data_IF_569313615447
#
_entry.id   IF_569313615447
#
_cell.length_a   1.000
_cell.length_b   1.000
_cell.length_c   1.000
_cell.angle_alpha   90.00
_cell.angle_beta   90.00
_cell.angle_gamma   90.00
#
_symmetry.space_group_name_H-M   'P 1'
#
loop_
_entity.id
_entity.type
_entity.pdbx_description
1 polymer ?
#
# COMPACT_ATOMS: atom_id res chain seq x y z
N UNK A 1 17.41 -13.00 -15.84
CA UNK A 1 17.72 -11.99 -15.19
C UNK A 1 16.47 -11.38 -14.66
N UNK A 2 15.93 -10.64 -15.84
CA UNK A 2 14.77 -9.82 -15.33
C UNK A 2 13.26 -10.55 -14.89
N UNK A 3 13.29 -11.83 -16.09
CA UNK A 3 11.74 -12.42 -15.55
C UNK A 3 11.96 -13.03 -14.08
N UNK A 4 12.85 -13.54 -13.66
CA UNK A 4 12.88 -14.43 -12.55
C UNK A 4 13.13 -13.09 -11.32
N UNK A 5 13.53 -12.60 -11.56
CA UNK A 5 13.56 -11.15 -10.49
C UNK A 5 12.08 -10.78 -10.44
N UNK A 6 11.34 -10.23 -11.03
CA UNK A 6 9.87 -10.50 -11.42
C UNK A 6 9.03 -11.37 -10.69
N UNK A 7 9.41 -12.51 -11.12
CA UNK A 7 9.03 -13.75 -10.61
C UNK A 7 9.25 -14.01 -8.94
N UNK A 8 10.42 -13.41 -8.19
CA UNK A 8 10.32 -12.96 -6.96
C UNK A 8 9.76 -11.76 -6.55
N UNK A 9 10.12 -10.98 -6.81
CA UNK A 9 9.63 -9.18 -6.55
C UNK A 9 8.00 -9.37 -6.06
N UNK A 10 7.28 -9.48 -7.51
CA UNK A 10 5.76 -9.27 -6.89
C UNK A 10 5.24 -9.85 -6.18
N UNK A 11 4.92 -11.46 -5.91
CA UNK A 11 4.54 -12.21 -4.90
C UNK A 11 5.08 -11.50 -3.58
N UNK A 12 6.76 -11.45 -3.00
CA UNK A 12 6.90 -10.82 -2.09
C UNK A 12 6.52 -9.81 -1.61
N UNK A 13 6.48 -8.62 -2.41
CA UNK A 13 5.81 -7.68 -2.74
C UNK A 13 4.09 -7.85 -2.12
N UNK A 14 3.26 -8.34 -2.90
CA UNK A 14 2.24 -8.98 -2.32
C UNK A 14 1.96 -9.46 -1.08
N UNK A 15 2.69 -10.31 -0.77
CA UNK A 15 2.42 -10.89 0.29
C UNK A 15 2.57 -9.71 1.34
N UNK A 16 3.64 -9.15 1.58
CA UNK A 16 4.17 -7.87 2.30
C UNK A 16 2.73 -7.10 2.65
N UNK A 17 2.31 -6.56 1.29
CA UNK A 17 0.85 -5.62 0.97
C UNK A 17 -0.37 -6.49 1.85
N UNK A 18 -0.37 -7.43 1.57
CA UNK A 18 -1.60 -8.31 2.00
C UNK A 18 -1.21 -8.59 3.82
N UNK A 19 0.29 -8.97 4.45
CA UNK A 19 0.11 -8.99 5.66
C UNK A 19 0.06 -7.51 6.39
N UNK A 20 0.94 -6.56 6.03
CA UNK A 20 0.80 -5.68 6.81
C UNK A 20 -0.82 -4.51 6.98
N UNK A 21 -1.56 -4.52 5.40
CA UNK A 21 -2.17 -3.64 5.27
C UNK A 21 -3.36 -4.68 5.23
N UNK A 22 -3.83 -6.00 4.56
CA UNK A 22 -4.92 -6.08 5.36
C UNK A 22 -4.97 -6.94 6.46
N UNK A 23 -4.27 -7.87 6.44
CA UNK A 23 -4.61 -9.19 7.80
C UNK A 23 -4.18 -8.18 8.88
N UNK A 24 -3.18 -7.14 9.06
CA UNK A 24 -2.93 -6.36 10.03
C UNK A 24 -4.63 -6.07 10.14
N UNK A 25 -4.81 -5.78 11.36
CA UNK A 25 -6.30 -5.38 12.01
C UNK A 25 -5.86 -4.08 12.87
N UNK A 26 -6.86 -3.10 12.76
CA UNK A 26 -6.97 -2.03 13.95
C UNK A 26 -6.81 -2.62 15.33
N UNK A 27 -7.03 -3.66 15.27
CA UNK A 27 -7.26 -4.29 16.96
C UNK A 27 -6.06 -4.78 17.13
N UNK A 28 -5.06 -5.41 16.55
CA UNK A 28 -3.56 -5.93 16.74
C UNK A 28 -2.94 -4.30 16.76
N UNK A 29 -3.42 -2.97 16.02
CA UNK A 29 -2.14 -1.98 16.12
C UNK A 29 -2.58 -1.66 17.54
N UNK A 30 -3.91 -1.64 18.17
CA UNK A 30 -4.64 -1.42 19.48
C UNK A 30 -4.05 -1.96 20.67
N UNK A 31 -3.62 -3.68 20.24
CA UNK A 31 -3.23 -4.14 21.80
C UNK A 31 -1.81 -4.65 21.19
N UNK A 32 -0.62 -3.25 20.58
CA UNK A 32 0.21 -3.83 20.20
C UNK A 32 1.65 -3.75 21.66
N UNK A 33 0.38 -4.32 22.75
CA UNK A 33 2.01 -4.59 23.80
C UNK A 33 1.74 -6.61 23.60
N UNK A 34 0.78 -7.11 23.09
CA UNK A 34 0.47 -7.91 23.01
C UNK A 34 1.76 -8.96 22.40
N UNK A 35 2.76 -10.28 22.72
CA UNK A 35 3.45 -10.65 22.28
C UNK A 35 3.28 -11.40 21.08
N UNK A 36 1.70 -12.15 21.51
CA UNK A 36 1.18 -12.92 20.70
C UNK A 36 0.71 -12.74 19.28
N UNK A 37 0.02 -11.27 19.55
CA UNK A 37 -0.49 -10.60 18.47
C UNK A 37 0.40 -10.04 17.26
N UNK A 38 1.84 -9.55 18.06
CA UNK A 38 3.00 -9.21 17.13
C UNK A 38 3.71 -10.71 16.53
N UNK A 39 3.96 -12.04 17.29
CA UNK A 39 4.14 -13.02 16.76
C UNK A 39 3.13 -13.57 15.51
N UNK A 40 2.06 -13.48 15.62
CA UNK A 40 1.63 -13.83 14.56
C UNK A 40 1.34 -13.27 13.01
N UNK A 41 1.26 -11.89 13.22
CA UNK A 41 1.64 -10.97 11.73
C UNK A 41 2.70 -11.57 11.57
N UNK A 42 3.67 -11.25 11.85
CA UNK A 42 5.20 -12.16 11.24
C UNK A 42 5.03 -13.19 10.97
N UNK A 43 4.47 -14.20 11.64
CA UNK A 43 4.55 -15.65 10.87
C UNK A 43 3.14 -15.24 9.24
N UNK A 44 2.20 -14.73 9.51
CA UNK A 44 1.25 -14.54 8.25
C UNK A 44 2.54 -13.38 7.67
N UNK A 45 3.25 -12.97 7.58
CA UNK A 45 3.53 -12.53 6.54
C UNK A 45 4.76 -13.24 5.66
N UNK A 46 5.73 -14.03 6.78
CA UNK A 46 6.28 -15.30 6.81
C UNK A 46 5.86 -16.32 5.48
N UNK A 47 5.08 -16.25 6.17
CA UNK A 47 3.86 -17.92 5.22
C UNK A 47 3.39 -17.42 3.29
N UNK A 48 2.80 -16.12 4.16
CA UNK A 48 2.18 -15.82 2.92
C UNK A 48 3.83 -15.38 1.97
N UNK A 49 4.47 -15.18 2.54
CA UNK A 49 5.67 -14.41 1.13
C UNK A 49 6.45 -16.01 0.98
N UNK A 50 6.50 -17.14 1.54
CA UNK A 50 6.77 -18.19 1.16
C UNK A 50 6.08 -19.09 -0.05
N UNK A 51 4.40 -18.96 0.31
CA UNK A 51 3.18 -19.49 -0.28
C UNK A 51 3.26 -18.75 -1.60
N UNK A 52 3.40 -17.38 -1.60
CA UNK A 52 3.22 -16.77 -2.74
C UNK A 52 4.33 -16.89 -3.74
N UNK A 53 5.20 -16.92 -3.77
CA UNK A 53 6.85 -16.89 -4.53
C UNK A 53 6.61 -18.18 -5.23
N UNK A 54 6.02 -19.64 -4.02
CA UNK A 54 6.24 -20.76 -4.97
C UNK A 54 7.27 -21.83 -5.09
N UNK A 55 8.35 -20.89 -4.91
CA UNK A 55 10.05 -22.04 -4.85
C UNK A 55 10.23 -22.62 -3.75
N UNK A 56 9.41 -23.92 -3.48
CA UNK A 56 9.50 -24.97 -2.31
C UNK A 56 10.62 -24.97 -1.89
N UNK A 57 11.65 -25.52 -3.02
CA UNK A 57 13.30 -25.79 -2.17
C UNK A 57 13.60 -24.75 -1.65
N UNK A 58 13.18 -23.48 -1.75
CA UNK A 58 14.04 -22.03 -1.30
C UNK A 58 13.84 -21.61 0.25
N UNK A 59 14.22 -22.61 1.37
CA UNK A 59 13.82 -22.42 2.31
C UNK A 59 14.63 -20.93 2.91
N UNK A 60 15.78 -20.08 2.22
CA UNK A 60 15.78 -18.90 2.16
C UNK A 60 14.95 -17.90 2.73
N UNK A 61 13.80 -17.81 1.70
CA UNK A 61 13.00 -17.24 1.77
C UNK A 61 12.40 -17.07 3.52
N UNK A 62 11.90 -17.84 3.31
CA UNK A 62 10.72 -17.58 4.96
C UNK A 62 11.82 -17.05 6.34
N UNK A 63 12.94 -17.79 5.98
CA UNK A 63 14.04 -17.11 7.03
C UNK A 63 14.64 -16.02 7.00
N UNK A 64 14.70 -15.25 5.87
CA UNK A 64 14.91 -13.63 5.42
C UNK A 64 14.06 -13.12 6.07
N UNK A 65 12.75 -13.34 5.53
CA UNK A 65 11.25 -12.43 5.61
C UNK A 65 11.19 -12.30 7.08
N UNK A 66 11.24 -13.55 7.66
CA UNK A 66 10.89 -13.94 9.05
C UNK A 66 11.88 -12.56 10.16
N UNK A 67 13.05 -12.61 9.97
CA UNK A 67 14.10 -12.29 10.70
C UNK A 67 14.32 -10.93 10.77
N UNK A 68 14.24 -10.47 8.77
CA UNK A 68 13.83 -8.83 8.59
C UNK A 68 13.03 -7.96 8.99
N UNK A 69 11.44 -9.15 9.00
CA UNK A 69 10.27 -8.40 9.48
C UNK A 69 10.40 -8.18 10.68
N UNK A 70 10.86 -9.61 11.95
CA UNK A 70 10.84 -9.15 12.80
C UNK A 70 11.79 -8.55 13.37
N UNK A 71 12.94 -8.32 13.06
CA UNK A 71 14.23 -6.79 13.24
C UNK A 71 13.56 -5.29 13.12
N UNK A 72 12.89 -5.29 11.48
CA UNK A 72 12.47 -4.01 11.40
C UNK A 72 11.48 -3.47 12.07
N UNK A 73 10.60 -4.51 12.71
CA UNK A 73 8.95 -4.02 13.44
C UNK A 73 9.72 -3.66 14.80
N UNK A 74 10.62 -4.18 15.23
CA UNK A 74 11.29 -4.76 16.77
C UNK A 74 12.09 -2.83 17.09
N UNK A 75 12.70 -2.42 16.10
CA UNK A 75 13.81 -1.49 15.66
C UNK A 75 12.63 -0.05 15.60
N UNK A 76 11.38 -0.29 15.02
CA UNK A 76 10.57 0.81 15.05
C UNK A 76 9.62 0.82 16.20
N UNK A 77 9.25 -0.05 17.11
CA UNK A 77 9.02 -0.26 18.45
C UNK A 77 9.49 0.47 19.29
N UNK A 78 11.00 1.03 19.33
CA UNK A 78 12.07 1.44 19.93
C UNK A 78 11.59 3.10 19.71
N UNK A 79 11.13 3.45 19.02
CA UNK A 79 10.67 4.86 19.14
C UNK A 79 8.89 5.08 19.28
N UNK A 80 8.84 6.57 20.21
CA UNK A 80 8.29 6.78 20.78
C UNK A 80 6.71 7.24 20.17
N UNK A 81 7.23 8.15 19.18
CA UNK A 81 6.05 8.81 18.07
C UNK A 81 5.47 8.36 16.68
N UNK A 82 4.81 8.12 16.63
CA UNK A 82 4.39 7.87 15.45
C UNK A 82 3.91 9.08 14.57
N UNK A 83 4.86 8.65 13.51
CA UNK A 83 5.02 9.64 12.27
C UNK A 83 5.05 9.62 11.19
N UNK A 84 4.89 10.30 10.15
CA UNK A 84 4.82 10.19 8.38
C UNK A 84 6.40 9.59 8.03
N UNK A 85 6.97 10.40 9.24
CA UNK A 85 8.92 9.54 8.41
C UNK A 85 8.89 7.93 8.87
N UNK A 86 9.04 8.11 10.32
CA UNK A 86 8.83 6.57 10.59
C UNK A 86 8.17 5.79 9.92
N UNK A 87 6.58 5.82 9.32
CA UNK A 87 6.14 4.93 7.99
C UNK A 87 6.84 5.00 6.96
N UNK A 88 7.21 6.00 6.33
CA UNK A 88 8.26 5.77 5.41
C UNK A 88 9.29 5.08 5.55
N UNK A 89 10.07 5.14 6.60
CA UNK A 89 11.18 4.55 6.87
C UNK A 89 11.52 3.26 6.78
N UNK A 90 10.12 2.89 7.72
CA UNK A 90 9.67 1.16 8.20
C UNK A 90 9.72 0.91 6.94
N UNK A 91 8.49 1.39 5.83
CA UNK A 91 8.05 0.23 4.40
C UNK A 91 9.27 0.58 3.83
N UNK A 92 10.31 1.62 3.59
CA UNK A 92 11.18 1.90 2.46
C UNK A 92 12.17 0.51 3.20
N UNK A 93 12.66 -0.07 4.54
CA UNK A 93 13.31 -1.09 4.97
C UNK A 93 12.82 -2.35 4.61
N UNK A 94 11.72 -2.71 4.92
CA UNK A 94 10.52 -4.06 4.35
C UNK A 94 10.85 -3.91 3.18
N UNK A 95 10.78 -2.59 2.28
CA UNK A 95 11.17 -2.99 0.64
C UNK A 95 12.41 -3.20 0.03
N UNK A 96 13.44 -2.61 0.65
CA UNK A 96 14.91 -2.71 0.63
C UNK A 96 14.97 -4.26 0.71
N UNK A 97 14.66 -4.97 2.14
CA UNK A 97 15.05 -6.26 2.08
C UNK A 97 14.32 -7.58 0.96
N UNK A 98 13.18 -7.33 0.26
CA UNK A 98 12.03 -7.64 -0.67
C UNK A 98 13.34 -7.93 -1.86
N UNK A 99 13.68 -6.39 -2.40
CA UNK A 99 14.50 -6.12 -3.37
C UNK A 99 15.88 -6.87 -3.33
N UNK A 100 15.85 -6.87 -2.20
CA UNK A 100 17.81 -7.20 -2.32
C UNK A 100 17.48 -8.76 -1.98
N UNK A 101 16.43 -9.27 -1.53
CA UNK A 101 16.03 -10.76 -1.17
C UNK A 101 15.69 -11.13 -2.87
N UNK A 102 15.47 -10.31 -3.63
CA UNK A 102 14.74 -11.22 -4.94
C UNK A 102 15.90 -10.81 -6.07
N UNK A 103 16.77 -9.99 -5.91
CA UNK A 103 17.58 -9.59 -6.93
C UNK A 103 19.23 -10.87 -6.32
N UNK A 104 19.60 -10.96 -5.05
CA UNK A 104 20.16 -12.05 -4.95
C UNK A 104 19.62 -13.20 -5.35
N UNK A 105 18.74 -14.16 -4.91
CA UNK A 105 17.91 -15.46 -5.68
C UNK A 105 18.23 -14.99 -7.18
N UNK A 106 17.31 -14.43 -7.74
CA UNK A 106 17.74 -13.92 -9.48
C UNK A 106 18.80 -14.45 -9.51
N UNK A 107 19.96 -14.28 -8.95
CA UNK A 107 21.63 -14.16 -9.59
C UNK A 107 22.14 -15.62 -9.00
N UNK A 108 21.02 -16.37 -7.90
CA UNK A 108 22.32 -17.70 -7.21
C UNK A 108 21.40 -18.65 -7.41
N UNK A 109 20.26 -18.20 -7.82
CA UNK A 109 19.56 -19.80 -8.47
C UNK A 109 19.70 -20.28 -9.53
N UNK A 110 20.16 -21.60 -10.01
CA UNK A 110 21.00 -22.14 -11.00
C UNK A 110 19.28 -22.33 -11.57
N UNK A 111 19.42 -22.05 -13.13
CA UNK A 111 17.90 -22.14 -13.99
C UNK A 111 17.30 -23.30 -13.79
N UNK A 112 17.62 -24.65 -13.17
CA UNK A 112 17.18 -25.78 -13.31
C UNK A 112 16.48 -26.16 -11.34
N UNK A 113 16.87 -25.49 -11.06
CA UNK A 113 16.81 -25.11 -9.18
C UNK A 113 15.30 -24.08 -9.35
N UNK A 114 15.26 -23.39 -10.34
CA UNK A 114 14.21 -22.04 -10.14
C UNK A 114 13.31 -22.72 -10.43
N UNK A 115 12.22 -23.24 -9.76
CA UNK A 115 10.73 -23.46 -9.93
C UNK A 115 9.53 -23.13 -9.81
N UNK A 116 9.20 -21.34 -10.15
CA UNK A 116 8.65 -20.99 -9.25
C UNK A 116 7.13 -21.61 -9.58
N UNK A 117 6.49 -22.60 -9.05
CA UNK A 117 5.50 -23.32 -8.77
C UNK A 117 3.71 -22.68 -9.33
N UNK A 118 3.64 -21.52 -9.14
CA UNK A 118 2.54 -20.82 -9.48
C UNK A 118 2.59 -19.82 -10.62
N UNK A 119 4.19 -19.59 -11.08
CA UNK A 119 4.32 -19.24 -12.79
C UNK A 119 4.46 -19.94 -13.33
N UNK A 120 4.74 -21.27 -13.53
CA UNK A 120 4.49 -22.46 -13.92
C UNK A 120 3.10 -22.72 -14.45
N UNK A 121 2.45 -22.73 -13.63
CA UNK A 121 0.95 -23.28 -13.91
C UNK A 121 -0.17 -22.54 -14.67
N UNK A 122 0.05 -21.06 -13.96
CA UNK A 122 -0.66 -19.87 -14.50
C UNK A 122 0.04 -18.92 -15.20
N UNK A 123 1.29 -18.97 -15.50
CA UNK A 123 2.21 -17.89 -16.81
C UNK A 123 2.01 -16.82 -16.34
N UNK A 124 1.97 -15.64 -17.02
CA UNK A 124 2.26 -14.69 -16.82
C UNK A 124 0.77 -13.65 -16.03
N UNK A 125 -0.48 -14.57 -16.17
CA UNK A 125 -1.91 -14.37 -15.47
C UNK A 125 -1.35 -14.15 -14.07
N UNK A 126 -0.64 -15.16 -13.29
CA UNK A 126 -0.70 -15.37 -12.21
C UNK A 126 0.31 -13.56 -11.86
N UNK A 127 1.25 -13.55 -12.22
CA UNK A 127 1.71 -12.04 -12.19
C UNK A 127 0.94 -10.74 -11.90
N UNK A 128 0.43 -10.92 -13.24
CA UNK A 128 -0.92 -9.90 -13.31
C UNK A 128 -1.90 -9.77 -12.37
N UNK A 129 -2.64 -10.93 -11.63
CA UNK A 129 -3.06 -11.09 -10.90
C UNK A 129 -2.76 -10.23 -9.52
N UNK A 130 -1.60 -10.85 -9.03
CA UNK A 130 -0.54 -9.74 -8.18
C UNK A 130 -0.41 -8.71 -8.15
N UNK A 131 -0.02 -7.93 -9.26
CA UNK A 131 0.03 -6.34 -9.88
C UNK A 131 -1.28 -6.02 -9.63
N UNK A 132 -2.39 -6.65 -9.96
CA UNK A 132 -3.65 -5.98 -9.28
C UNK A 132 -3.75 -5.82 -7.95
N UNK A 133 -3.87 -7.00 -7.64
CA UNK A 133 -3.81 -7.09 -5.98
C UNK A 133 -3.59 -5.85 -5.12
N UNK A 134 -1.86 -5.87 -5.15
CA UNK A 134 -0.83 -5.04 -4.96
C UNK A 134 -1.70 -3.50 -5.14
N UNK A 135 -2.02 -3.01 -6.29
CA UNK A 135 -2.70 -1.85 -7.33
C UNK A 135 -3.99 -1.37 -6.19
N UNK A 136 -4.62 -2.60 -6.25
CA UNK A 136 -5.66 -1.67 -5.24
C UNK A 136 -5.69 -1.94 -3.32
N UNK A 137 -4.72 -2.78 -2.58
CA UNK A 137 -4.39 -2.00 -1.80
C UNK A 137 -3.24 -1.06 -1.41
N UNK A 138 -2.89 -0.65 -2.70
CA UNK A 138 -2.31 1.03 -2.65
C UNK A 138 -3.05 2.08 -2.63
N UNK A 139 -3.87 1.84 -3.58
CA UNK A 139 -4.68 2.75 -3.79
C UNK A 139 -6.17 3.17 -2.35
N UNK A 140 -6.04 1.74 -1.63
CA UNK A 140 -6.98 1.68 -0.82
C UNK A 140 -6.54 2.31 0.53
N UNK A 141 -5.79 1.55 1.36
CA UNK A 141 -5.68 1.12 2.91
C UNK A 141 -3.99 2.30 2.67
N UNK A 142 -3.12 1.87 1.97
CA UNK A 142 -1.58 2.37 1.62
C UNK A 142 -1.86 4.31 1.57
N UNK A 143 -2.90 4.57 0.88
CA UNK A 143 -2.62 5.80 0.67
C UNK A 143 -3.25 6.59 1.25
N UNK A 144 -4.32 6.01 1.87
CA UNK A 144 -5.09 6.56 3.16
C UNK A 144 -4.27 6.48 4.19
N UNK A 145 -3.58 5.97 4.65
CA UNK A 145 -2.18 6.07 6.37
C UNK A 145 -1.64 7.34 5.50
N UNK A 146 -0.61 7.49 4.59
CA UNK A 146 0.26 8.83 4.09
C UNK A 146 -0.96 9.75 4.06
N UNK A 147 -1.95 10.25 3.41
CA UNK A 147 -2.88 11.01 3.21
C UNK A 147 -3.35 11.93 4.69
N UNK A 148 -3.22 10.82 5.19
CA UNK A 148 -4.25 11.09 6.59
C UNK A 148 -2.59 11.53 7.85
N UNK A 149 -1.67 10.99 7.54
CA UNK A 149 -0.57 11.84 8.05
C UNK A 149 -0.25 13.55 7.60
N UNK A 150 -0.40 13.41 6.58
CA UNK A 150 -0.19 14.58 5.95
C UNK A 150 -1.29 15.71 6.31
N UNK A 151 -2.57 15.14 6.00
CA UNK A 151 -3.76 15.92 6.51
C UNK A 151 -4.07 16.56 7.80
N UNK A 152 -3.28 15.58 9.06
CA UNK A 152 -3.62 16.02 10.74
C UNK A 152 -3.71 16.80 10.31
N UNK A 153 -2.14 18.12 10.38
CA UNK A 153 -2.37 19.31 10.87
C UNK A 153 -3.67 19.99 10.63
N UNK A 154 -4.10 19.72 9.30
CA UNK A 154 -5.41 20.72 8.87
C UNK A 154 -6.62 20.07 9.56
N UNK A 155 -6.39 18.94 9.98
CA UNK A 155 -8.01 18.17 10.77
C UNK A 155 -8.01 18.87 12.10
N UNK A 156 -6.80 19.27 12.65
CA UNK A 156 -6.67 19.29 14.08
C UNK A 156 -7.63 20.85 14.09
N UNK A 157 -7.05 21.74 13.29
CA UNK A 157 -7.77 23.09 12.87
C UNK A 157 -8.80 22.87 12.75
N UNK A 158 -9.34 22.36 11.85
CA UNK A 158 -10.74 22.28 11.45
C UNK A 158 -11.61 21.55 12.50
N UNK A 159 -11.30 20.06 13.42
CA UNK A 159 -11.96 19.63 14.83
C UNK A 159 -11.72 19.85 15.95
N UNK A 160 -11.81 21.11 16.57
CA UNK A 160 -11.50 21.15 18.03
C UNK A 160 -10.90 19.81 18.67
N UNK A 161 -11.82 18.70 18.87
CA UNK A 161 -11.94 17.37 19.28
C UNK A 161 -12.07 16.53 17.84
N UNK A 162 -11.09 16.10 17.93
CA UNK A 162 -11.16 14.67 17.34
C UNK A 162 -12.21 13.30 17.63
N UNK A 163 -12.51 13.42 18.97
CA UNK A 163 -13.31 12.43 19.18
C UNK A 163 -15.15 12.86 19.03
N UNK A 164 -14.94 13.44 18.54
CA UNK A 164 -16.64 14.41 18.08
C UNK A 164 -16.81 13.90 16.79
N UNK A 165 -15.82 13.63 15.84
CA UNK A 165 -15.75 14.15 14.25
C UNK A 165 -15.28 12.49 13.96
N UNK A 166 -15.14 11.76 14.30
CA UNK A 166 -14.87 10.20 14.10
C UNK A 166 -15.45 9.84 12.86
N UNK A 167 -17.16 10.01 12.77
CA UNK A 167 -17.55 9.37 11.70
C UNK A 167 -17.51 10.31 10.38
N UNK A 168 -17.54 11.64 10.52
CA UNK A 168 -16.82 12.56 9.48
C UNK A 168 -15.17 11.76 8.77
N UNK A 169 -14.39 11.60 9.42
CA UNK A 169 -13.49 10.71 9.47
C UNK A 169 -13.17 9.82 8.73
N UNK A 170 -14.03 9.14 9.08
CA UNK A 170 -14.60 7.55 8.16
C UNK A 170 -14.82 7.87 6.96
N UNK A 171 -16.37 8.92 7.02
CA UNK A 171 -16.67 8.90 5.65
C UNK A 171 -15.82 9.68 4.81
N UNK A 172 -15.04 10.64 4.91
CA UNK A 172 -14.22 10.88 3.91
C UNK A 172 -12.97 9.93 3.67
N UNK A 173 -13.01 8.94 4.35
CA UNK A 173 -11.55 7.37 4.33
C UNK A 173 -12.02 7.07 2.80
N UNK A 174 -13.77 6.47 3.51
CA UNK A 174 -14.55 5.63 2.41
C UNK A 174 -14.62 6.45 1.13
N UNK A 175 -14.88 7.57 0.78
CA UNK A 175 -14.87 8.97 -0.38
C UNK A 175 -13.31 8.80 -1.39
N UNK A 176 -12.39 8.86 -0.34
CA UNK A 176 -11.01 8.79 -0.99
C UNK A 176 -10.96 7.68 -1.28
N UNK A 177 -11.22 6.15 -1.05
CA UNK A 177 -11.04 5.00 -1.57
C UNK A 177 -11.86 5.05 -2.97
N UNK A 178 -12.93 5.49 -2.71
CA UNK A 178 -14.02 5.10 -4.08
C UNK A 178 -12.98 6.31 -5.47
N UNK A 179 -12.69 7.27 -4.49
CA UNK A 179 -12.07 8.17 -6.22
C UNK A 179 -10.97 7.42 -6.85
N UNK A 180 -9.77 7.23 -5.67
CA UNK A 180 -8.60 6.30 -6.06
C UNK A 180 -8.99 5.13 -6.53
N UNK A 181 -9.83 4.29 -6.40
CA UNK A 181 -10.45 3.14 -6.88
C UNK A 181 -11.18 3.23 -8.50
N UNK A 182 -12.33 4.17 -8.82
CA UNK A 182 -12.59 5.37 -9.89
C UNK A 182 -11.17 5.12 -11.07
N UNK A 183 -10.01 6.48 -10.29
CA UNK A 183 -9.05 6.53 -11.44
C UNK A 183 -8.59 5.50 -11.77
N UNK A 184 -8.37 4.24 -10.46
CA UNK A 184 -7.38 2.92 -11.12
C UNK A 184 -8.36 2.61 -12.09
N UNK A 185 -9.42 2.57 -12.11
CA UNK A 185 -10.48 1.60 -13.17
C UNK A 185 -10.43 2.60 -14.26
N UNK A 186 -10.52 4.03 -14.49
CA UNK A 186 -10.57 4.86 -15.81
C UNK A 186 -9.22 4.69 -16.27
N UNK A 187 -8.22 4.81 -15.91
CA UNK A 187 -6.42 4.33 -16.68
C UNK A 187 -6.60 2.86 -16.94
N UNK A 188 -6.76 2.32 -16.35
CA UNK A 188 -6.72 0.23 -17.24
C UNK A 188 -7.61 0.47 -17.81
N UNK A 189 -9.01 1.15 -18.26
CA UNK A 189 -9.85 0.85 -19.22
C UNK A 189 -9.25 2.16 -20.50
N UNK A 190 -7.98 2.68 -20.55
CA UNK A 190 -7.55 3.52 -21.02
C UNK A 190 -8.56 4.85 -21.51
N UNK A 191 -9.24 5.22 -20.53
CA UNK A 191 -10.40 6.19 -20.08
C UNK A 191 -9.45 7.31 -18.92
N UNK A 192 -8.60 7.98 -19.11
CA UNK A 192 -7.38 9.02 -18.10
C UNK A 192 -8.29 10.00 -18.69
N UNK A 193 -9.20 10.77 -19.27
CA UNK A 193 -9.47 12.05 -19.79
C UNK A 193 -10.92 11.99 -18.55
N UNK A 194 -11.64 11.00 -18.51
CA UNK A 194 -12.76 11.20 -17.37
C UNK A 194 -12.28 11.51 -15.70
N UNK A 195 -10.49 11.32 -15.83
CA UNK A 195 -10.25 11.48 -14.28
C UNK A 195 -10.43 13.23 -14.36
N UNK A 196 -9.70 13.95 -15.01
CA UNK A 196 -10.07 15.24 -15.80
C UNK A 196 -11.00 15.98 -15.13
N UNK A 197 -12.13 15.06 -15.93
CA UNK A 197 -13.74 15.77 -15.59
C UNK A 197 -14.14 15.38 -14.28
N UNK A 198 -13.96 14.64 -13.34
CA UNK A 198 -13.79 14.31 -11.88
C UNK A 198 -13.36 14.90 -11.14
N UNK A 199 -12.02 15.60 -11.86
CA UNK A 199 -11.46 16.25 -10.54
C UNK A 199 -12.00 18.17 -10.80
N UNK A 200 -12.38 18.04 -11.82
CA UNK A 200 -13.19 19.69 -12.24
C UNK A 200 -14.53 19.41 -11.54
N UNK A 201 -15.52 18.71 -11.51
CA UNK A 201 -16.70 19.02 -11.39
C UNK A 201 -16.63 18.98 -9.83
N UNK A 202 -15.89 17.76 -8.99
CA UNK A 202 -15.65 18.21 -7.65
C UNK A 202 -15.25 19.20 -6.92
N UNK A 203 -13.94 20.19 -7.91
CA UNK A 203 -14.16 21.25 -7.73
C UNK A 203 -14.45 23.02 -7.70
N UNK A 204 -15.52 22.42 -8.66
CA UNK A 204 -16.50 23.54 -9.16
C UNK A 204 -18.04 23.13 -7.87
N UNK A 205 -18.50 22.29 -7.38
CA UNK A 205 -19.22 21.90 -6.17
C UNK A 205 -18.54 22.43 -5.00
N UNK A 206 -17.75 22.70 -4.63
CA UNK A 206 -16.49 22.83 -3.88
C UNK A 206 -16.77 24.73 -3.53
N UNK A 207 -16.37 24.90 -5.03
CA UNK A 207 -16.52 26.38 -4.57
C UNK A 207 -17.69 26.68 -4.32
N UNK A 208 -18.78 26.36 -4.44
CA UNK A 208 -19.65 27.34 -4.27
C UNK A 208 -20.60 26.67 -2.57
N UNK A 209 -19.32 26.23 -1.99
CA UNK A 209 -19.91 26.33 -0.33
C UNK A 209 -19.41 27.71 0.39
N UNK A 210 -18.23 28.05 0.06
CA UNK A 210 -18.00 28.99 0.20
C UNK A 210 -19.10 29.99 1.17
N UNK A 211 -19.22 30.48 2.45
CA UNK A 211 -19.79 31.63 2.82
C UNK A 211 -18.71 32.43 3.70
N UNK A 212 -18.33 31.82 4.83
CA UNK A 212 -17.89 32.48 6.35
C UNK A 212 -16.19 31.92 6.14
N UNK A 213 -15.56 32.49 7.04
CA UNK A 213 -14.00 32.01 7.50
C UNK A 213 -13.59 30.84 7.99
N UNK A 214 -14.67 30.04 8.73
CA UNK A 214 -14.48 28.54 9.16
C UNK A 214 -15.09 27.89 7.71
N UNK A 215 -15.55 27.96 6.64
CA UNK A 215 -15.67 27.47 5.84
C UNK A 215 -14.24 27.41 4.92
N UNK A 216 -13.29 28.27 4.63
CA UNK A 216 -11.91 28.86 4.41
C UNK A 216 -11.24 27.37 4.42
N UNK A 217 -11.05 27.35 5.99
CA UNK A 217 -10.41 26.14 6.84
C UNK A 217 -11.09 24.59 6.16
N UNK A 218 -11.99 24.51 5.97
CA UNK A 218 -12.76 23.51 5.55
C UNK A 218 -12.65 23.21 3.86
N UNK A 219 -12.70 24.10 3.09
CA UNK A 219 -12.45 24.26 1.92
C UNK A 219 -10.78 23.83 1.82
N UNK A 220 -9.75 24.32 2.24
CA UNK A 220 -8.45 23.66 1.97
C UNK A 220 -8.09 22.75 2.34
N UNK A 221 -9.08 21.99 3.56
CA UNK A 221 -8.60 20.94 4.13
C UNK A 221 -8.99 20.10 3.06
N UNK A 222 -10.21 20.32 2.32
CA UNK A 222 -10.69 19.07 0.95
C UNK A 222 -10.11 19.82 0.16
N UNK A 223 -9.68 20.50 -0.29
CA UNK A 223 -8.92 20.67 -1.43
C UNK A 223 -7.43 19.97 -1.57
N UNK A 224 -6.99 20.02 -0.20
CA UNK A 224 -5.66 19.16 -0.26
C UNK A 224 -5.67 17.71 -0.59
N UNK A 225 -6.55 17.12 0.64
CA UNK A 225 -7.11 15.83 0.66
C UNK A 225 -6.95 15.72 -0.82
N UNK A 226 -8.52 16.03 -1.80
CA UNK A 226 -8.92 15.84 -2.71
C UNK A 226 -7.60 15.45 -4.38
N UNK A 227 -6.06 16.90 -3.83
CA UNK A 227 -5.65 17.11 -5.07
C UNK A 227 -4.47 16.12 -4.67
N UNK A 228 -3.93 15.45 -3.18
CA UNK A 228 -3.09 14.99 -2.75
C UNK A 228 -3.70 13.27 -3.44
N UNK A 229 -4.89 13.04 -2.98
CA UNK A 229 -5.46 11.96 -3.22
C UNK A 229 -5.32 11.30 -5.09
N UNK A 230 -5.60 12.30 -5.81
CA UNK A 230 -5.91 12.71 -6.74
C UNK A 230 -4.25 12.45 -7.30
N UNK A 231 -3.12 12.76 -7.51
CA UNK A 231 -1.97 13.19 -7.36
C UNK A 231 -1.18 11.10 -6.94
N UNK A 232 -1.83 10.46 -6.21
CA UNK A 232 -1.79 9.56 -5.24
C UNK A 232 -1.83 8.17 -6.45
N UNK A 233 -3.72 8.75 -6.75
CA UNK A 233 -4.32 7.50 -7.61
C UNK A 233 -3.86 7.44 -8.86
N UNK A 234 -2.93 8.51 -9.61
CA UNK A 234 -2.84 8.63 -11.28
C UNK A 234 -1.63 8.36 -10.98
N UNK A 235 -0.81 8.38 -9.85
CA UNK A 235 0.80 7.48 -9.74
C UNK A 235 0.65 6.00 -9.82
N UNK A 236 0.04 5.48 -9.02
CA UNK A 236 -0.80 4.24 -8.64
C UNK A 236 -0.89 3.67 -9.94
N UNK A 237 -2.00 3.88 -10.34
CA UNK A 237 -2.53 3.23 -11.75
C UNK A 237 -1.51 3.60 -13.39
N UNK A 238 -0.88 4.44 -13.14
CA UNK A 238 0.42 4.70 -14.12
C UNK A 238 1.37 3.15 -13.90
N UNK A 239 1.85 3.48 -12.39
CA UNK A 239 3.19 2.35 -11.85
C UNK A 239 2.26 1.06 -12.32
N UNK A 240 0.84 1.10 -12.48
CA UNK A 240 0.43 -0.52 -12.46
C UNK A 240 0.55 -0.92 -14.00
N UNK A 241 0.00 0.29 -15.16
CA UNK A 241 0.21 0.12 -16.14
C UNK A 241 1.84 -0.63 -16.24
N UNK A 242 2.38 0.57 -16.37
CA UNK A 242 3.53 0.06 -16.35
C UNK A 242 4.39 -1.83 -16.12
N UNK A 243 3.76 -1.75 -15.19
CA UNK A 243 4.57 -2.67 -14.28
C UNK A 243 3.60 -4.42 -15.31
N UNK A 244 1.79 -3.89 -15.67
CA UNK A 244 1.49 -4.97 -16.64
C UNK A 244 2.26 -5.17 -17.90
N UNK A 245 2.45 -3.99 -18.57
CA UNK A 245 3.24 -4.06 -19.55
C UNK A 245 4.57 -4.84 -19.53
N UNK A 246 5.45 -5.19 -18.60
CA UNK A 246 7.04 -5.11 -18.19
C UNK A 246 6.45 -7.01 -18.07
N UNK A 247 5.15 -7.22 -17.53
CA UNK A 247 5.01 -8.59 -17.58
C UNK A 247 4.31 -9.44 -18.93
N UNK A 248 3.87 -8.35 -19.73
CA UNK A 248 3.18 -8.82 -21.16
C UNK A 248 4.49 -9.68 -21.96
#
# INVERSE_FOLDING_TARGET
MKTEFIQILLPLLAAHFLGDFIFQTDKDVRNKKSLLIFGKHIIIVTILSYFLVGIWNCFLIPIIIFLSHLIIDLLKKSFKNDSLLLFVLDQSAHYLVIILLSFYLSNKIEVEQFNPYWSDLFGNNYLRLLTIAISMILVTKFSSIIISYIIRPFQIKMFKDENNNKDEIKTGRVIGYLERFAILILFLANLPTIVGFLITAKSILRYGEIKNNNDKVMVEYVLIGTLLSFAIGITIALLTIETLNLIS
#
